data_IF_146422021924
#
_entry.id   IF_146422021924
#
_cell.length_a   1.000
_cell.length_b   1.000
_cell.length_c   1.000
_cell.angle_alpha   90.00
_cell.angle_beta   90.00
_cell.angle_gamma   90.00
#
_symmetry.space_group_name_H-M   'P 1'
#
loop_
_entity.id
_entity.type
_entity.pdbx_description
1 polymer ?
#
# COMPACT_ATOMS: atom_id res chain seq x y z
N UNK A 1 31.43 -5.94 35.28
CA UNK A 1 31.86 -6.54 33.96
C UNK A 1 31.56 -5.13 32.60
N UNK A 2 32.38 -4.66 32.48
CA UNK A 2 31.92 -3.50 31.44
C UNK A 2 31.28 -4.72 30.00
N UNK A 3 30.01 -4.18 29.92
CA UNK A 3 29.62 -4.80 28.73
C UNK A 3 30.22 -3.66 27.36
N UNK A 4 31.02 -4.22 26.74
CA UNK A 4 31.25 -3.46 25.43
C UNK A 4 30.07 -3.43 24.71
N UNK A 5 29.27 -2.69 24.22
CA UNK A 5 28.39 -2.11 23.53
C UNK A 5 28.84 -2.84 22.42
N UNK A 6 28.94 -3.72 21.73
CA UNK A 6 29.64 -4.15 20.10
C UNK A 6 28.85 -2.95 19.72
N UNK A 7 29.73 -2.47 18.28
CA UNK A 7 29.31 -0.92 17.51
C UNK A 7 28.83 -1.45 16.20
N UNK A 8 28.55 -2.96 16.13
CA UNK A 8 27.88 -3.89 15.32
C UNK A 8 26.30 -4.45 15.76
N UNK A 9 25.61 -3.04 15.70
CA UNK A 9 24.33 -3.00 15.53
C UNK A 9 23.71 -4.62 14.55
N UNK A 10 22.84 -5.41 15.18
CA UNK A 10 22.10 -6.33 14.46
C UNK A 10 21.22 -5.26 13.43
N UNK A 11 21.40 -5.62 12.38
CA UNK A 11 20.67 -5.47 10.77
C UNK A 11 20.74 -6.19 9.73
N UNK A 12 20.44 -5.36 8.60
CA UNK A 12 20.46 -6.09 7.67
C UNK A 12 21.21 -6.71 7.45
N UNK A 13 21.48 -8.10 7.10
CA UNK A 13 22.84 -8.87 6.55
C UNK A 13 22.55 -10.57 6.40
N UNK A 14 23.22 -11.16 6.05
CA UNK A 14 23.12 -12.87 5.23
C UNK A 14 22.73 -13.86 6.16
N UNK A 15 22.45 -13.28 7.11
CA UNK A 15 21.85 -14.27 8.24
C UNK A 15 20.28 -14.28 8.16
N UNK A 16 19.95 -12.31 8.25
CA UNK A 16 18.04 -12.40 8.53
C UNK A 16 17.50 -12.83 6.84
N UNK A 17 18.56 -12.46 5.91
CA UNK A 17 18.29 -13.04 4.57
C UNK A 17 18.13 -14.40 4.23
N UNK A 18 18.96 -15.13 4.86
CA UNK A 18 19.20 -16.74 4.68
C UNK A 18 18.01 -17.17 5.59
N UNK A 19 17.59 -16.95 6.50
CA UNK A 19 15.95 -16.92 7.71
C UNK A 19 15.12 -16.65 6.88
N UNK A 20 14.71 -15.54 6.00
CA UNK A 20 13.49 -15.05 5.34
C UNK A 20 13.45 -15.95 3.93
N UNK A 21 14.59 -15.92 3.78
CA UNK A 21 14.47 -17.00 2.17
C UNK A 21 14.54 -18.28 2.54
N UNK A 22 14.37 -18.91 3.73
CA UNK A 22 13.93 -19.86 3.95
C UNK A 22 12.20 -20.43 4.39
N UNK A 23 11.57 -19.55 4.69
CA UNK A 23 10.33 -19.41 4.20
C UNK A 23 9.70 -19.81 3.04
N UNK A 24 8.84 -20.75 2.60
CA UNK A 24 8.44 -21.64 1.29
C UNK A 24 7.20 -22.30 2.55
N UNK A 25 5.37 -21.96 1.41
CA UNK A 25 4.51 -22.41 1.46
C UNK A 25 3.97 -23.12 0.52
N UNK A 26 3.11 -23.85 0.52
CA UNK A 26 2.09 -24.33 -0.65
C UNK A 26 1.04 -23.31 -0.87
N UNK A 27 0.93 -23.27 -1.77
CA UNK A 27 -0.43 -22.60 -2.21
C UNK A 27 -1.78 -23.07 -0.94
N UNK A 28 -1.85 -24.13 -0.55
CA UNK A 28 -3.16 -24.99 0.02
C UNK A 28 -2.62 -24.04 1.76
N UNK A 29 -1.15 -24.06 1.98
CA UNK A 29 -0.76 -23.88 3.42
C UNK A 29 -0.87 -21.90 3.23
N UNK A 30 -0.66 -21.18 2.66
CA UNK A 30 -0.77 -20.28 2.09
C UNK A 30 -2.46 -19.57 2.53
N UNK A 31 -3.15 -20.70 2.02
CA UNK A 31 -5.16 -20.31 2.12
C UNK A 31 -5.07 -20.79 3.10
N UNK A 32 -4.71 -21.66 3.66
CA UNK A 32 -5.23 -22.08 5.08
C UNK A 32 -4.92 -21.21 6.51
N UNK A 33 -3.35 -20.41 6.13
CA UNK A 33 -2.83 -19.62 7.00
C UNK A 33 -3.24 -17.91 6.93
N UNK A 34 -3.41 -17.87 5.89
CA UNK A 34 -4.41 -16.64 5.26
C UNK A 34 -5.79 -16.44 5.96
N UNK A 35 -6.89 -17.97 6.11
CA UNK A 35 -7.84 -18.52 6.58
C UNK A 35 -8.39 -18.18 7.61
N UNK A 36 -6.77 -18.59 9.11
CA UNK A 36 -6.38 -18.36 10.00
C UNK A 36 -6.58 -17.52 10.84
N UNK A 37 -5.83 -16.37 9.66
CA UNK A 37 -5.44 -14.78 10.31
C UNK A 37 -7.00 -13.91 9.83
N UNK A 38 -7.74 -14.56 9.03
CA UNK A 38 -8.66 -13.84 8.67
C UNK A 38 -10.24 -13.45 10.08
N UNK A 39 -9.81 -15.23 9.98
CA UNK A 39 -11.02 -15.53 11.09
C UNK A 39 -10.54 -15.22 12.96
N UNK A 40 -8.86 -15.36 13.24
CA UNK A 40 -8.81 -14.37 14.21
C UNK A 40 -9.13 -13.07 14.03
N UNK A 41 -9.48 -12.31 13.38
CA UNK A 41 -9.34 -10.84 13.06
C UNK A 41 -10.87 -10.81 13.18
N UNK A 42 -11.79 -11.61 12.57
CA UNK A 42 -13.33 -11.72 13.10
C UNK A 42 -13.54 -11.63 14.62
N UNK A 43 -13.01 -12.61 15.55
CA UNK A 43 -13.12 -13.01 16.51
C UNK A 43 -13.00 -12.27 17.56
N UNK A 44 -11.51 -11.42 17.21
CA UNK A 44 -10.47 -10.93 18.51
C UNK A 44 -10.05 -9.43 18.37
N UNK A 45 -10.92 -9.12 17.24
CA UNK A 45 -11.40 -7.53 17.00
C UNK A 45 -12.29 -6.62 17.26
N UNK A 46 -11.59 -5.73 18.08
CA UNK A 46 -13.48 -4.83 18.40
C UNK A 46 -14.00 -4.22 17.81
N UNK A 47 -13.00 -3.42 16.24
CA UNK A 47 -13.76 -3.08 15.44
C UNK A 47 -14.06 -3.86 14.25
N UNK A 48 -13.35 -4.76 13.71
CA UNK A 48 -13.91 -5.19 12.78
C UNK A 48 -14.15 -6.75 13.07
N UNK A 49 -16.05 -6.73 13.36
CA UNK A 49 -16.90 -8.02 13.22
C UNK A 49 -17.22 -8.39 12.69
N UNK A 50 -17.17 -8.15 10.87
CA UNK A 50 -17.24 -8.48 9.77
C UNK A 50 -16.83 -8.40 9.08
N UNK A 51 -16.76 -9.42 7.64
CA UNK A 51 -15.80 -8.93 6.66
C UNK A 51 -16.17 -8.01 5.96
N UNK A 52 -17.18 -7.53 5.46
CA UNK A 52 -17.25 -6.30 5.37
C UNK A 52 -17.55 -4.74 6.00
N UNK A 53 -16.44 -4.89 6.58
CA UNK A 53 -16.55 -3.75 8.11
C UNK A 53 -16.36 -2.46 7.60
N UNK A 54 -16.76 -1.51 8.67
CA UNK A 54 -16.89 -0.03 7.93
C UNK A 54 -16.16 0.83 8.97
N UNK A 55 -15.17 -0.15 9.69
CA UNK A 55 -14.49 0.97 11.02
C UNK A 55 -13.10 -0.09 11.21
N UNK A 56 -11.91 0.84 11.01
CA UNK A 56 -10.72 -0.21 11.20
C UNK A 56 -10.00 1.04 12.18
N UNK A 57 -9.53 0.44 13.37
CA UNK A 57 -8.32 0.93 13.92
C UNK A 57 -6.82 0.71 13.79
N UNK A 58 -6.15 1.52 14.34
CA UNK A 58 -5.02 0.79 14.51
C UNK A 58 -4.50 0.01 15.28
N UNK A 59 -5.43 -0.59 16.49
CA UNK A 59 -4.56 -1.71 16.95
C UNK A 59 -5.45 -2.72 16.30
N UNK A 60 -5.81 -3.03 15.42
CA UNK A 60 -6.41 -4.03 14.30
C UNK A 60 -5.26 -4.18 13.47
N UNK A 61 -4.43 -3.05 12.96
CA UNK A 61 -3.17 -3.72 12.29
C UNK A 61 -2.17 -3.79 13.07
N UNK A 62 -1.70 -3.92 13.83
CA UNK A 62 -1.42 -3.91 15.01
C UNK A 62 -1.40 -5.94 15.59
N UNK A 63 -3.10 -5.84 15.51
CA UNK A 63 -3.01 -7.34 16.15
C UNK A 63 -2.50 -8.22 14.58
N UNK A 64 -3.21 -7.95 13.45
CA UNK A 64 -2.90 -7.95 12.18
C UNK A 64 -1.44 -8.47 11.81
N UNK A 65 -0.48 -7.58 12.57
CA UNK A 65 1.11 -7.58 12.42
C UNK A 65 1.18 -8.80 12.87
N UNK A 66 0.42 -9.07 14.56
CA UNK A 66 1.05 -9.96 15.57
C UNK A 66 0.90 -11.67 14.79
N UNK A 67 -0.51 -11.54 14.10
CA UNK A 67 -1.02 -13.02 13.24
C UNK A 67 -0.09 -13.15 12.12
N UNK A 68 -0.17 -12.07 11.49
CA UNK A 68 0.53 -12.73 10.09
C UNK A 68 2.30 -13.42 10.41
N UNK A 69 2.95 -12.41 11.46
CA UNK A 69 4.28 -13.08 12.14
C UNK A 69 4.57 -13.99 12.77
N UNK A 70 3.28 -14.50 13.14
CA UNK A 70 3.47 -15.80 13.71
C UNK A 70 2.60 -16.72 12.67
N UNK A 71 1.89 -16.64 11.61
CA UNK A 71 1.35 -17.70 10.92
C UNK A 71 2.42 -17.51 10.07
N UNK A 72 2.89 -16.40 9.16
CA UNK A 72 3.83 -16.71 7.91
C UNK A 72 5.32 -16.18 8.28
N UNK A 73 5.61 -15.95 9.15
CA UNK A 73 7.40 -15.51 9.45
C UNK A 73 7.65 -16.05 10.99
N UNK A 74 7.06 -17.13 11.56
CA UNK A 74 6.88 -17.51 12.75
C UNK A 74 8.08 -17.05 13.51
N UNK A 75 7.56 -15.07 13.43
CA UNK A 75 7.64 -14.45 14.66
C UNK A 75 9.37 -13.75 14.15
N UNK A 76 9.92 -13.81 13.05
CA UNK A 76 11.46 -13.50 12.72
C UNK A 76 11.08 -11.83 12.60
N UNK A 77 10.05 -11.20 11.93
CA UNK A 77 9.60 -9.80 11.79
C UNK A 77 9.52 -9.10 13.41
N UNK A 78 8.81 -9.62 14.08
CA UNK A 78 9.18 -9.42 15.65
C UNK A 78 10.74 -9.51 16.26
N UNK A 79 11.28 -10.54 16.25
CA UNK A 79 12.64 -10.97 16.71
C UNK A 79 13.93 -10.17 15.41
N UNK A 80 13.85 -9.17 14.38
CA UNK A 80 14.50 -8.59 14.25
C UNK A 80 14.33 -7.15 14.20
N UNK A 81 13.06 -6.63 14.62
CA UNK A 81 12.39 -5.29 15.05
C UNK A 81 13.05 -5.31 16.57
N UNK A 82 13.06 -6.29 17.37
CA UNK A 82 13.40 -5.61 18.94
C UNK A 82 14.94 -5.77 18.75
N UNK A 83 15.56 -6.39 17.81
CA UNK A 83 17.06 -6.82 17.55
C UNK A 83 17.57 -4.98 16.81
N UNK A 84 17.02 -4.58 16.60
CA UNK A 84 17.36 -3.25 15.20
C UNK A 84 16.21 -2.03 17.12
N UNK A 85 16.03 -2.28 18.21
CA UNK A 85 15.63 -1.50 18.78
C UNK A 85 14.14 -0.57 18.40
N UNK A 86 13.45 -1.35 17.12
CA UNK A 86 13.02 -0.36 16.24
C UNK A 86 11.45 -1.22 16.88
N UNK A 87 11.28 -1.75 17.76
CA UNK A 87 10.24 -2.74 18.79
C UNK A 87 9.54 -1.57 19.77
N UNK A 88 7.97 -1.40 19.78
CA UNK A 88 7.59 -1.82 18.70
C UNK A 88 7.47 -0.78 17.75
N UNK A 89 7.35 -1.26 16.39
CA UNK A 89 6.93 -0.33 15.17
C UNK A 89 5.54 0.20 15.27
N UNK A 90 5.38 1.48 14.07
CA UNK A 90 4.11 2.37 14.11
C UNK A 90 3.30 1.79 13.04
N UNK A 91 2.27 1.44 13.50
CA UNK A 91 0.81 1.49 12.18
C UNK A 91 -0.68 2.51 12.00
N UNK A 92 -0.32 3.22 11.38
CA UNK A 92 -1.20 4.14 10.91
C UNK A 92 -2.83 4.22 9.65
N UNK A 93 -3.40 4.84 10.31
CA UNK A 93 -4.42 4.92 9.23
C UNK A 93 -4.56 6.01 7.98
N UNK A 94 -4.18 5.39 7.24
CA UNK A 94 -4.36 7.07 6.02
C UNK A 94 -5.38 7.69 5.86
N UNK A 95 -5.94 8.74 5.39
CA UNK A 95 -7.08 9.59 4.59
C UNK A 95 -6.13 9.87 3.45
N UNK A 96 -4.97 10.21 3.14
CA UNK A 96 -4.09 10.94 2.63
C UNK A 96 -3.69 10.56 1.44
N UNK A 97 -3.38 8.88 1.72
CA UNK A 97 -2.72 7.53 0.93
C UNK A 97 -3.79 7.37 -0.34
N UNK A 98 -3.81 7.82 -1.76
CA UNK A 98 -4.46 8.36 -2.63
C UNK A 98 -4.01 7.54 -3.91
N UNK A 99 -2.61 7.10 -4.09
CA UNK A 99 -2.18 6.54 -5.00
C UNK A 99 -1.84 5.12 -4.93
N UNK A 100 -1.93 4.69 -3.68
CA UNK A 100 -1.50 3.48 -2.83
C UNK A 100 -2.12 2.77 -1.90
N UNK A 101 -2.28 1.54 -1.48
CA UNK A 101 -3.61 1.49 -0.74
C UNK A 101 -2.83 1.11 0.78
N UNK A 102 -1.33 0.82 0.66
CA UNK A 102 -0.70 0.81 2.12
C UNK A 102 0.51 1.46 1.58
N UNK A 103 1.78 1.79 2.79
CA UNK A 103 3.18 1.88 2.63
C UNK A 103 3.67 1.52 3.52
N UNK A 104 4.83 1.34 3.52
CA UNK A 104 5.49 0.64 4.12
C UNK A 104 7.06 1.62 4.32
N UNK A 105 7.10 2.51 5.48
CA UNK A 105 8.56 3.43 5.32
C UNK A 105 9.95 2.50 6.05
N UNK A 106 10.75 2.96 6.10
CA UNK A 106 11.75 3.16 6.82
C UNK A 106 12.59 4.38 7.08
N UNK A 107 12.68 4.87 8.58
CA UNK A 107 13.61 6.27 8.74
C UNK A 107 14.76 6.19 9.62
N UNK A 108 15.43 6.68 9.14
CA UNK A 108 16.99 7.00 9.79
C UNK A 108 16.97 8.06 10.62
N UNK A 109 17.29 8.17 12.18
CA UNK A 109 17.07 9.03 12.93
C UNK A 109 18.74 9.01 13.21
N UNK A 110 18.97 9.99 13.90
CA UNK A 110 20.15 10.09 14.99
C UNK A 110 19.50 11.10 16.24
N UNK A 111 20.12 9.91 17.16
CA UNK A 111 19.76 10.04 18.62
C UNK A 111 20.71 10.43 19.50
N UNK A 112 20.78 11.09 20.86
CA UNK A 112 21.87 11.19 21.48
C UNK A 112 21.48 9.82 22.44
N UNK A 113 22.56 8.83 22.68
CA UNK A 113 22.65 7.69 23.55
C UNK A 113 24.21 7.97 24.15
N UNK A 114 24.22 8.23 25.40
CA UNK A 114 25.33 8.10 26.70
C UNK A 114 26.14 9.52 26.13
N UNK A 115 25.81 10.19 25.43
CA UNK A 115 27.39 11.32 24.77
C UNK A 115 27.11 11.56 23.84
N UNK A 116 27.36 10.36 23.13
CA UNK A 116 27.36 10.11 21.69
C UNK A 116 25.93 10.05 20.90
N UNK A 117 26.02 10.48 19.19
CA UNK A 117 25.07 10.26 18.03
C UNK A 117 25.08 9.24 17.45
N UNK A 118 23.71 8.17 18.14
CA UNK A 118 23.75 7.06 17.73
C UNK A 118 22.61 7.09 16.42
N UNK A 119 22.73 5.70 15.25
CA UNK A 119 21.51 6.00 14.38
C UNK A 119 20.72 5.34 15.08
N UNK A 120 19.70 5.57 14.48
CA UNK A 120 18.23 4.88 15.61
C UNK A 120 17.63 4.43 13.70
N UNK A 121 17.16 3.17 13.87
CA UNK A 121 15.85 2.53 12.52
C UNK A 121 14.27 2.89 12.91
N UNK A 122 13.12 3.56 12.89
CA UNK A 122 12.17 3.40 12.53
C UNK A 122 11.47 2.74 11.46
N UNK A 123 10.20 2.14 11.80
CA UNK A 123 9.95 1.56 11.13
C UNK A 123 8.02 1.86 10.82
N UNK A 124 7.46 2.08 9.80
CA UNK A 124 6.17 2.39 9.76
C UNK A 124 5.09 1.52 8.82
N UNK A 125 4.06 1.19 9.19
CA UNK A 125 2.81 0.37 8.11
C UNK A 125 1.82 1.21 8.12
N UNK A 126 1.82 1.73 6.94
CA UNK A 126 0.49 2.61 6.52
C UNK A 126 -0.53 2.04 6.02
N UNK A 127 -2.22 2.10 6.08
CA UNK A 127 -2.88 2.02 5.06
C UNK A 127 -4.14 2.40 5.21
N UNK A 128 -4.31 2.61 3.83
CA UNK A 128 -5.23 3.95 3.23
C UNK A 128 -6.72 3.53 3.38
N UNK A 129 -7.65 4.22 4.09
CA UNK A 129 -8.56 4.40 4.35
C UNK A 129 -9.95 4.41 3.25
N UNK A 130 -9.20 5.47 2.67
CA UNK A 130 -10.08 6.13 1.82
C UNK A 130 -10.06 4.94 0.86
N UNK A 131 -8.47 4.09 0.24
CA UNK A 131 -8.86 3.13 -0.95
C UNK A 131 -9.75 2.09 -0.58
N UNK A 132 -9.24 1.56 0.93
CA UNK A 132 -10.07 0.67 1.59
C UNK A 132 -11.33 0.33 1.65
N UNK A 133 -12.23 1.55 1.68
CA UNK A 133 -13.17 1.65 1.85
C UNK A 133 -14.05 2.19 0.46
N UNK A 134 -13.94 2.44 -0.45
CA UNK A 134 -13.68 2.59 -1.42
C UNK A 134 -14.19 1.58 -2.65
N UNK A 135 -13.12 0.36 -2.10
CA UNK A 135 -12.56 -0.77 -3.44
C UNK A 135 -14.25 -1.53 -3.41
N UNK A 136 -15.09 -1.65 -2.38
CA UNK A 136 -16.58 -2.12 -2.55
C UNK A 136 -17.47 -1.24 -2.42
N UNK A 137 -16.90 -0.17 -2.90
CA UNK A 137 -18.75 0.69 -2.84
C UNK A 137 -18.87 1.11 -4.52
N UNK A 138 -19.97 0.43 -4.90
CA UNK A 138 -20.30 0.06 -6.45
C UNK A 138 -19.89 -0.61 -7.19
N UNK A 139 -19.75 -2.20 -6.76
CA UNK A 139 -19.19 -3.31 -7.65
C UNK A 139 -19.85 -4.09 -8.23
N UNK A 140 -20.29 -4.33 -9.21
CA UNK A 140 -20.78 -5.23 -10.46
C UNK A 140 -20.06 -6.29 -10.56
N UNK A 141 -18.81 -5.77 -10.08
CA UNK A 141 -17.15 -6.36 -10.68
C UNK A 141 -16.86 -7.10 -9.57
N UNK A 142 -15.37 -7.64 -10.17
CA UNK A 142 -14.83 -8.20 -8.80
C UNK A 142 -13.79 -7.60 -8.55
N UNK A 143 -13.15 -7.78 -7.41
CA UNK A 143 -12.09 -7.05 -6.54
C UNK A 143 -10.96 -7.83 -6.67
N UNK A 144 -9.90 -7.76 -7.10
CA UNK A 144 -8.29 -7.88 -7.44
C UNK A 144 -7.48 -7.37 -6.82
N UNK A 145 -6.63 -7.91 -5.80
CA UNK A 145 -5.44 -7.06 -5.04
C UNK A 145 -4.50 -8.33 -5.07
N UNK A 146 -2.79 -7.64 -5.45
CA UNK A 146 -1.79 -8.57 -5.48
C UNK A 146 -2.11 -9.87 -6.51
N UNK A 147 -2.77 -10.07 -7.53
CA UNK A 147 -3.30 -10.79 -8.57
C UNK A 147 -4.22 -12.08 -7.65
N UNK A 148 -5.25 -11.57 -6.36
CA UNK A 148 -5.89 -12.18 -5.99
C UNK A 148 -7.16 -11.94 -6.19
N UNK A 149 -8.20 -12.43 -5.96
CA UNK A 149 -9.47 -11.92 -6.04
C UNK A 149 -10.25 -11.89 -4.68
N UNK A 150 -10.41 -10.82 -4.25
CA UNK A 150 -10.96 -10.19 -3.19
C UNK A 150 -12.74 -10.41 -2.51
N UNK A 151 -12.71 -11.51 -1.91
CA UNK A 151 -14.76 -10.86 -1.95
C UNK A 151 -15.29 -10.22 -0.56
N UNK A 152 -14.41 -10.05 -0.08
CA UNK A 152 -14.76 -8.88 0.95
C UNK A 152 -13.53 -7.78 1.09
N UNK A 153 -13.67 -6.89 2.14
CA UNK A 153 -13.07 -5.83 2.64
C UNK A 153 -11.51 -6.32 3.45
N UNK A 154 -11.87 -7.45 4.24
CA UNK A 154 -11.10 -8.09 5.17
C UNK A 154 -10.06 -9.18 4.18
N UNK A 155 -10.42 -9.41 3.25
CA UNK A 155 -9.64 -10.40 2.56
C UNK A 155 -8.55 -9.22 1.84
N UNK A 156 -9.15 -7.64 1.31
CA UNK A 156 -8.55 -6.71 0.54
C UNK A 156 -7.83 -6.20 1.58
N UNK A 157 -7.78 -6.14 2.65
CA UNK A 157 -6.66 -5.47 3.83
C UNK A 157 -5.87 -6.74 4.27
N UNK A 158 -6.10 -7.67 4.22
CA UNK A 158 -4.82 -8.81 4.30
C UNK A 158 -3.98 -9.10 2.74
N UNK A 159 -4.59 -8.45 1.84
CA UNK A 159 -3.72 -8.49 0.66
C UNK A 159 -2.45 -6.98 0.49
N UNK A 160 -3.49 -5.98 1.04
CA UNK A 160 -2.77 -4.90 1.11
C UNK A 160 -1.60 -5.08 2.21
N UNK A 161 -1.70 -6.24 3.59
CA UNK A 161 -0.67 -6.05 4.52
C UNK A 161 0.41 -7.71 4.57
N UNK A 162 -0.06 -7.97 3.82
CA UNK A 162 0.72 -9.07 3.14
C UNK A 162 1.68 -8.30 1.83
N UNK A 163 1.52 -7.42 1.39
CA UNK A 163 2.44 -6.92 0.57
C UNK A 163 3.26 -5.70 1.24
N UNK A 164 2.78 -5.03 2.28
CA UNK A 164 3.61 -4.20 3.78
C UNK A 164 4.30 -5.05 4.11
N UNK A 165 4.39 -6.20 4.59
CA UNK A 165 4.95 -7.11 4.77
C UNK A 165 6.16 -7.40 4.51
N UNK A 166 6.13 -7.65 3.05
CA UNK A 166 7.28 -8.41 2.44
C UNK A 166 7.80 -6.88 2.37
N UNK A 167 7.66 -5.61 2.30
CA UNK A 167 8.74 -4.21 2.10
C UNK A 167 9.22 -4.31 3.23
N UNK A 168 8.56 -4.76 4.58
CA UNK A 168 9.34 -4.99 5.92
C UNK A 168 10.34 -5.39 5.92
N UNK A 169 10.21 -6.75 5.49
CA UNK A 169 11.19 -8.06 5.35
C UNK A 169 11.86 -7.79 4.70
N UNK A 170 12.35 -6.99 3.62
CA UNK A 170 13.23 -6.14 2.78
C UNK A 170 13.74 -5.57 3.64
N UNK A 171 13.45 -4.71 3.99
CA UNK A 171 14.34 -3.82 5.02
C UNK A 171 14.93 -4.12 5.89
N UNK A 172 14.21 -5.06 6.92
CA UNK A 172 14.92 -5.95 8.00
C UNK A 172 16.07 -6.69 7.40
N UNK A 173 16.16 -7.19 6.31
CA UNK A 173 17.12 -8.49 5.71
C UNK A 173 18.00 -8.07 4.60
N UNK A 174 17.22 -6.94 3.96
CA UNK A 174 18.56 -6.17 3.03
C UNK A 174 18.76 -4.95 3.20
N UNK A 175 18.41 -4.31 4.07
CA UNK A 175 18.15 -2.75 4.22
C UNK A 175 17.83 -1.45 3.42
N UNK A 176 17.05 -2.22 2.62
CA UNK A 176 16.64 -1.48 1.38
C UNK A 176 15.11 -2.49 0.83
N UNK A 177 14.04 -1.56 0.24
CA UNK A 177 13.04 -2.25 -0.66
C UNK A 177 12.89 -2.09 -2.03
N UNK A 178 11.87 -3.17 -3.06
CA UNK A 178 11.64 -2.26 -4.46
C UNK A 178 10.50 -3.59 -4.63
N UNK A 179 9.39 -3.73 -4.50
CA UNK A 179 8.07 -3.82 -5.09
C UNK A 179 9.16 -4.54 -6.95
N UNK A 180 9.49 -3.86 -7.27
CA UNK A 180 10.56 -4.50 -8.78
C UNK A 180 11.34 -5.51 -8.50
N UNK A 181 11.91 -5.32 -7.43
CA UNK A 181 13.41 -6.12 -7.45
C UNK A 181 12.64 -7.91 -7.32
N UNK A 182 13.30 -8.84 -8.13
CA UNK A 182 13.78 -10.33 -7.73
C UNK A 182 13.46 -10.76 -6.88
N UNK A 183 14.09 -10.13 -5.57
CA UNK A 183 13.82 -10.58 -4.64
C UNK A 183 12.75 -10.61 -3.48
N UNK A 184 11.72 -9.43 -4.13
CA UNK A 184 10.80 -9.26 -3.37
C UNK A 184 9.46 -10.10 -4.16
N UNK A 185 9.60 -10.24 -5.73
CA UNK A 185 9.20 -11.26 -6.31
C UNK A 185 9.15 -12.54 -5.81
N UNK A 186 10.09 -12.99 -5.38
CA UNK A 186 10.54 -14.18 -4.73
C UNK A 186 9.88 -14.67 -3.26
N UNK A 187 10.11 -13.50 -2.87
CA UNK A 187 9.51 -13.72 -1.15
C UNK A 187 8.21 -13.78 -1.17
N UNK A 188 7.11 -12.82 -2.01
CA UNK A 188 5.87 -12.36 -2.63
C UNK A 188 5.63 -14.40 -2.56
N UNK A 189 5.72 -14.79 -3.69
CA UNK A 189 5.40 -15.94 -4.25
C UNK A 189 5.50 -17.01 -3.28
N UNK A 190 6.46 -17.03 -2.77
CA UNK A 190 7.51 -18.37 -1.96
C UNK A 190 6.53 -17.91 -0.48
N UNK A 191 6.00 -16.98 0.48
CA UNK A 191 5.35 -16.87 1.55
C UNK A 191 3.69 -16.71 1.04
N UNK A 192 3.44 -16.01 0.26
CA UNK A 192 2.00 -15.59 0.06
C UNK A 192 1.30 -16.29 -1.08
N UNK A 193 1.66 -16.92 -1.86
CA UNK A 193 1.51 -17.32 -3.16
C UNK A 193 0.92 -16.14 -4.44
N UNK A 194 1.30 -15.11 -4.20
CA UNK A 194 0.79 -13.90 -5.13
C UNK A 194 1.74 -14.23 -6.16
N UNK A 195 -0.16 -14.39 -7.85
CA UNK A 195 0.37 -14.54 -9.00
C UNK A 195 1.01 -13.10 -9.42
N UNK A 196 0.59 -11.98 -8.84
CA UNK A 196 0.88 -10.97 -9.70
C UNK A 196 1.53 -9.66 -8.79
N UNK A 197 2.74 -8.80 -9.07
CA UNK A 197 3.36 -7.96 -8.13
C UNK A 197 3.21 -6.60 -8.16
N UNK A 198 2.20 -6.25 -8.89
CA UNK A 198 1.49 -4.86 -8.72
C UNK A 198 0.59 -4.78 -7.49
N UNK A 199 0.48 -3.48 -6.87
CA UNK A 199 -0.47 -3.49 -6.28
C UNK A 199 -1.95 -2.66 -7.11
N UNK A 200 -2.55 -3.98 -7.66
CA UNK A 200 -4.22 -4.06 -8.38
C UNK A 200 -4.89 -3.72 -7.39
N UNK A 201 -5.15 -2.25 -6.42
CA UNK A 201 -6.29 -1.94 -6.06
C UNK A 201 -6.63 -0.79 -6.96
N UNK A 202 -7.62 -1.14 -7.31
CA UNK A 202 -8.03 -0.17 -8.55
C UNK A 202 -8.21 1.14 -8.41
N UNK A 203 -7.14 1.89 -9.15
CA UNK A 203 -6.23 3.11 -8.54
C UNK A 203 -8.07 3.88 -9.38
N UNK A 204 -8.11 5.43 -8.91
CA UNK A 204 -8.72 6.20 -9.83
C UNK A 204 -9.20 6.38 -11.26
N UNK A 205 -7.91 5.71 -11.62
CA UNK A 205 -7.73 6.00 -13.27
C UNK A 205 -8.57 5.19 -14.07
N UNK A 206 -8.70 3.75 -13.26
CA UNK A 206 -8.92 2.36 -13.58
C UNK A 206 -10.55 2.69 -13.67
N UNK A 207 -11.20 3.24 -12.37
CA UNK A 207 -12.26 3.57 -11.87
C UNK A 207 -13.05 4.16 -13.18
N UNK A 208 -12.10 5.62 -13.53
CA UNK A 208 -12.79 6.26 -14.40
C UNK A 208 -12.57 6.18 -15.88
N UNK A 209 -11.88 4.84 -16.34
CA UNK A 209 -11.77 4.21 -17.36
C UNK A 209 -12.70 3.26 -18.11
N UNK A 210 -13.50 2.47 -16.43
CA UNK A 210 -14.54 1.87 -16.66
C UNK A 210 -15.78 2.13 -16.60
N UNK A 211 -15.75 3.21 -15.38
CA UNK A 211 -17.29 4.06 -14.85
C UNK A 211 -17.49 4.65 -16.15
N UNK A 212 -16.73 5.51 -16.74
CA UNK A 212 -17.06 6.89 -17.14
C UNK A 212 -16.43 6.67 -18.91
N UNK A 213 -15.74 5.40 -19.39
CA UNK A 213 -14.78 5.54 -20.74
C UNK A 213 -13.58 6.85 -20.56
N UNK A 214 -13.00 7.23 -19.47
CA UNK A 214 -12.05 8.17 -19.73
C UNK A 214 -10.46 7.90 -19.04
N UNK A 215 -10.01 7.91 -19.56
CA UNK A 215 -8.70 7.89 -19.56
C UNK A 215 -7.53 8.83 -19.31
N UNK A 216 -6.53 9.03 -19.03
CA UNK A 216 -5.48 10.42 -19.11
C UNK A 216 -4.61 10.33 -20.29
N UNK A 217 -5.27 11.09 -20.99
CA UNK A 217 -4.63 11.63 -22.41
C UNK A 217 -5.62 11.83 -23.23
N UNK A 218 -7.04 11.30 -22.99
CA UNK A 218 -8.60 11.52 -23.63
C UNK A 218 -9.10 12.61 -23.86
N UNK A 219 -9.14 13.34 -24.92
CA UNK A 219 -10.01 14.22 -25.26
C UNK A 219 -11.42 14.39 -24.53
N UNK A 220 -11.95 15.47 -24.55
CA UNK A 220 -12.56 15.56 -23.14
C UNK A 220 -13.96 16.87 -23.50
N UNK A 221 -15.28 16.84 -23.44
CA UNK A 221 -16.01 18.45 -23.51
C UNK A 221 -16.90 18.12 -22.04
N UNK A 222 -16.54 18.89 -21.98
CA UNK A 222 -17.38 19.68 -20.29
C UNK A 222 -18.52 20.79 -20.14
N UNK A 223 -19.74 20.67 -19.71
CA UNK A 223 -20.31 22.14 -19.64
C UNK A 223 -20.01 22.55 -18.11
N UNK A 224 -19.84 23.59 -18.40
CA UNK A 224 -20.00 25.04 -17.17
C UNK A 224 -20.00 26.22 -17.75
N UNK A 225 -20.97 26.79 -16.47
CA UNK A 225 -21.71 28.33 -16.77
C UNK A 225 -22.45 28.20 -18.19
N UNK A 226 -23.09 27.44 -18.78
CA UNK A 226 -23.27 27.47 -20.11
C UNK A 226 -22.56 27.58 -21.36
N UNK A 227 -20.92 27.09 -21.08
CA UNK A 227 -20.32 27.01 -22.06
C UNK A 227 -20.02 25.87 -21.93
N UNK A 228 -19.59 25.54 -23.39
CA UNK A 228 -19.04 24.40 -23.96
C UNK A 228 -17.36 24.13 -23.61
N UNK A 229 -16.72 23.35 -23.11
CA UNK A 229 -15.42 23.48 -22.93
C UNK A 229 -14.72 21.86 -23.49
N UNK A 230 -13.82 22.41 -24.62
CA UNK A 230 -13.16 20.67 -24.96
C UNK A 230 -11.32 20.74 -24.24
N UNK A 231 -10.77 20.02 -23.96
CA UNK A 231 -9.61 19.66 -23.18
C UNK A 231 -9.27 18.63 -23.29
N UNK A 232 -7.64 18.60 -22.85
CA UNK A 232 -7.35 17.27 -22.81
C UNK A 232 -7.07 17.17 -21.46
N UNK A 233 -7.25 15.32 -20.48
CA UNK A 233 -7.63 14.78 -19.46
C UNK A 233 -5.72 14.77 -18.89
N UNK A 234 -5.44 15.83 -18.12
CA UNK A 234 -4.23 15.50 -17.84
C UNK A 234 -3.95 14.78 -16.00
N UNK A 235 -4.79 14.65 -15.73
CA UNK A 235 -5.32 13.37 -14.30
C UNK A 235 -6.10 12.84 -14.11
N UNK A 236 -6.29 11.72 -13.50
CA UNK A 236 -7.65 11.54 -13.12
C UNK A 236 -7.31 11.39 -11.41
N UNK A 237 -8.23 11.45 -10.72
CA UNK A 237 -8.45 10.98 -9.33
C UNK A 237 -9.63 11.31 -8.89
N UNK A 238 -10.48 11.56 -7.70
CA UNK A 238 -11.87 11.79 -7.52
C UNK A 238 -12.45 12.67 -8.72
N UNK A 239 -11.79 13.18 -9.16
CA UNK A 239 -12.04 14.31 -10.52
C UNK A 239 -10.96 14.47 -11.07
N UNK A 240 -11.47 14.78 -13.02
CA UNK A 240 -10.48 14.84 -13.48
C UNK A 240 -9.75 16.35 -13.95
N UNK A 241 -8.22 16.89 -13.95
CA UNK A 241 -7.97 17.73 -14.03
C UNK A 241 -7.65 17.80 -15.71
N UNK A 242 -8.80 18.54 -16.73
CA UNK A 242 -8.96 19.27 -17.93
C UNK A 242 -7.70 20.16 -17.97
N UNK A 243 -7.07 19.79 -18.85
CA UNK A 243 -6.42 21.13 -19.59
C UNK A 243 -6.83 21.78 -20.82
N UNK A 244 -7.01 22.59 -20.99
CA UNK A 244 -7.68 23.77 -22.52
C UNK A 244 -6.88 24.55 -22.48
N UNK A 245 -6.18 24.19 -23.80
CA UNK A 245 -5.09 25.11 -24.49
C UNK A 245 -5.48 26.60 -24.68
N UNK A 246 -4.90 27.02 -24.24
CA UNK A 246 -5.01 29.22 -24.18
C UNK A 246 -4.28 29.91 -23.86
N UNK A 247 -3.58 30.79 -24.45
CA UNK A 247 -3.05 32.10 -24.67
C UNK A 247 -3.31 32.54 -23.07
N UNK A 248 -4.07 32.84 -22.12
CA UNK A 248 -4.31 33.53 -21.06
C UNK A 248 -4.19 32.43 -20.01
N UNK A 249 -3.73 30.92 -20.36
CA UNK A 249 -3.63 29.72 -19.20
C UNK A 249 -1.82 30.09 -18.93
N UNK A 250 -1.88 29.12 -17.93
CA UNK A 250 -0.27 28.86 -17.00
C UNK A 250 0.58 27.99 -18.47
N UNK A 251 2.07 28.37 -18.48
CA UNK A 251 2.70 27.50 -19.16
C UNK A 251 2.82 26.45 -18.48
N UNK A 252 3.08 25.45 -19.54
CA UNK A 252 3.48 24.09 -18.97
C UNK A 252 5.18 23.42 -19.73
N UNK A 253 5.43 22.35 -19.49
CA UNK A 253 6.67 21.74 -19.75
C UNK A 253 6.50 21.25 -21.76
N UNK A 254 5.46 21.23 -22.03
CA UNK A 254 5.57 21.00 -23.60
C UNK A 254 5.53 22.39 -24.37
N UNK A 255 5.68 23.71 -23.66
CA UNK A 255 5.68 24.98 -24.47
C UNK A 255 4.82 25.48 -24.88
N UNK A 256 3.26 24.53 -24.62
CA UNK A 256 1.97 25.61 -24.62
C UNK A 256 1.45 25.87 -23.84
N UNK A 257 0.31 26.68 -23.71
CA UNK A 257 -0.28 27.66 -22.17
C UNK A 257 -1.65 26.79 -21.83
N UNK A 258 -2.08 26.69 -20.85
CA UNK A 258 -3.31 25.71 -20.84
C UNK A 258 -3.70 26.66 -19.17
N UNK A 259 -5.29 26.79 -19.79
CA UNK A 259 -6.19 26.87 -18.31
C UNK A 259 -5.99 25.37 -17.81
N UNK A 260 -6.60 25.39 -16.10
CA UNK A 260 -6.82 23.88 -15.70
C UNK A 260 -8.16 24.06 -15.15
N UNK A 261 -8.81 23.23 -15.34
CA UNK A 261 -10.25 22.48 -14.81
C UNK A 261 -10.11 21.19 -13.93
N UNK A 262 -10.89 21.48 -12.99
CA UNK A 262 -11.30 20.43 -11.92
C UNK A 262 -12.80 20.18 -12.20
N UNK A 263 -12.96 18.60 -13.24
CA UNK A 263 -14.18 18.42 -13.41
C UNK A 263 -14.36 17.00 -12.65
N UNK A 264 -15.36 16.99 -12.05
CA UNK A 264 -15.90 15.79 -11.85
C UNK A 264 -16.27 14.88 -12.99
N UNK A 265 -15.71 12.99 -12.73
CA UNK A 265 -15.88 11.93 -13.71
C UNK A 265 -17.54 12.19 -14.55
N UNK A 266 -18.61 12.56 -14.14
CA UNK A 266 -19.80 11.90 -14.33
C UNK A 266 -20.21 13.29 -15.59
N UNK A 267 -19.26 14.66 -15.75
CA UNK A 267 -19.78 15.43 -16.11
C UNK A 267 -19.04 15.65 -17.62
N UNK A 268 -17.94 14.72 -17.89
CA UNK A 268 -17.16 14.07 -18.97
C UNK A 268 -17.74 13.62 -20.07
N UNK A 269 -17.71 14.39 -21.01
CA UNK A 269 -18.18 13.66 -22.44
C UNK A 269 -16.67 12.85 -23.07
N UNK A 270 -16.64 12.28 -23.75
CA UNK A 270 -15.20 11.53 -24.12
C UNK A 270 -15.49 12.27 -25.78
N UNK A 271 -14.50 12.34 -26.36
CA UNK A 271 -14.74 12.84 -27.86
C UNK A 271 -13.70 11.62 -28.75
N UNK A 272 -14.50 11.64 -29.59
CA UNK A 272 -14.06 10.06 -30.44
C UNK A 272 -12.73 10.33 -31.24
#
# INVERSE_FOLDING_TARGET
MKHVISIDSPGPGRERQAKLASLLFSAVEVSNRARRVYEAMLEQSAQIRAANFTVVGTDDLERMFALYDREFFRGLLGEMLMEDYAHPMAFRLSRRLTRAAGQTMRQLRRVPVAGKMAKRVDYEISVSTTLLFSTFQNVEREVIVGGLLCHDRLEALQRIFEHELLHLAEFLGWGRSSCSAENFHALSRRIFAHEGVSHDLVTPREQAAVAFDVRVGDQVSFELEGATYHGRVNRITRRATVLIESPRGEPFSDGRRYLTYYVPLPLLRKQS
#
